data_IF_060579912059
#
_entry.id   IF_060579912059
#
_cell.length_a   1.000
_cell.length_b   1.000
_cell.length_c   1.000
_cell.angle_alpha   90.00
_cell.angle_beta   90.00
_cell.angle_gamma   90.00
#
_symmetry.space_group_name_H-M   'P 1'
#
loop_
_entity.id
_entity.type
_entity.pdbx_description
1 polymer ?
#
# COMPACT_ATOMS: atom_id res chain seq x y z
N UNK A 1 16.95 16.35 10.66
CA UNK A 1 15.81 15.91 10.28
C UNK A 1 16.49 14.27 9.57
N UNK A 2 15.98 13.79 10.22
CA UNK A 2 15.84 11.74 9.85
C UNK A 2 15.10 11.75 8.21
N UNK A 3 16.08 11.56 7.34
CA UNK A 3 15.68 11.37 6.06
C UNK A 3 14.87 9.96 5.70
N UNK A 4 13.75 9.65 5.34
CA UNK A 4 13.36 8.25 4.93
C UNK A 4 14.03 8.53 3.95
N UNK A 5 14.45 7.03 3.60
CA UNK A 5 14.71 6.66 1.88
C UNK A 5 13.90 5.62 1.85
N UNK A 6 12.81 5.85 0.77
CA UNK A 6 12.01 4.16 -0.06
C UNK A 6 12.34 3.68 -0.82
N UNK A 7 14.07 3.99 -1.48
CA UNK A 7 14.25 2.98 -2.23
C UNK A 7 14.94 1.76 -2.01
N UNK A 8 14.48 0.33 -2.88
CA UNK A 8 14.24 -0.83 -2.40
C UNK A 8 13.17 -1.28 -1.35
N UNK A 9 12.40 -0.30 -1.09
CA UNK A 9 11.58 -0.65 0.29
C UNK A 9 10.25 -1.58 -0.44
N UNK A 10 9.71 -2.68 0.15
CA UNK A 10 8.53 -3.09 -0.50
C UNK A 10 7.13 -2.35 0.07
N UNK A 11 6.31 -1.97 -0.29
CA UNK A 11 5.26 -1.37 0.67
C UNK A 11 3.64 -1.68 -0.01
N UNK A 12 3.43 -1.66 1.13
CA UNK A 12 1.36 -1.75 1.08
C UNK A 12 0.64 -0.74 1.21
N UNK A 13 -0.55 -0.43 0.73
CA UNK A 13 -1.41 0.64 0.83
C UNK A 13 -3.13 0.40 1.11
N UNK A 14 -3.29 1.24 2.51
CA UNK A 14 -4.10 0.57 3.15
C UNK A 14 -5.45 1.53 2.88
N UNK A 15 -6.56 1.46 2.46
CA UNK A 15 -7.14 2.56 1.94
C UNK A 15 -7.09 2.34 0.58
N UNK A 16 -8.05 2.72 -0.25
CA UNK A 16 -8.51 3.11 -2.06
C UNK A 16 -9.35 4.22 -1.97
N UNK A 17 -9.38 5.08 -1.53
CA UNK A 17 -9.88 6.26 -1.93
C UNK A 17 -9.02 6.72 -2.80
N UNK A 18 -10.12 7.77 -3.76
CA UNK A 18 -9.40 8.86 -4.80
C UNK A 18 -7.91 9.23 -4.19
N UNK A 19 -7.39 9.81 -3.10
CA UNK A 19 -6.24 10.17 -2.78
C UNK A 19 -5.11 9.07 -3.09
N UNK A 20 -5.56 7.81 -2.64
CA UNK A 20 -4.70 5.75 -2.43
C UNK A 20 -4.29 6.08 -3.69
N UNK A 21 -5.47 6.17 -4.94
CA UNK A 21 -5.16 5.87 -6.15
C UNK A 21 -4.14 6.89 -6.93
N UNK A 22 -4.73 8.15 -6.65
CA UNK A 22 -3.28 9.24 -7.16
C UNK A 22 -1.89 8.99 -6.48
N UNK A 23 -1.87 8.72 -5.22
CA UNK A 23 -0.14 8.05 -4.65
C UNK A 23 0.17 7.02 -5.71
N UNK A 24 -0.73 5.73 -5.40
CA UNK A 24 -0.33 4.92 -6.69
C UNK A 24 0.23 5.05 -7.82
N UNK A 25 -0.52 6.14 -8.38
CA UNK A 25 -0.27 6.46 -9.70
C UNK A 25 0.98 6.78 -9.86
N UNK A 26 1.66 7.98 -9.32
CA UNK A 26 2.66 8.48 -9.23
C UNK A 26 3.94 7.64 -8.65
N UNK A 27 3.59 6.93 -7.34
CA UNK A 27 4.68 5.88 -7.27
C UNK A 27 4.67 4.33 -8.66
N UNK A 28 3.73 4.17 -9.11
CA UNK A 28 4.06 3.48 -10.36
C UNK A 28 4.44 4.00 -11.68
N UNK A 29 4.15 4.91 -12.02
CA UNK A 29 4.63 5.97 -13.31
C UNK A 29 5.52 6.88 -12.76
N UNK A 30 6.18 7.07 -13.94
CA UNK A 30 7.68 7.73 -13.92
C UNK A 30 7.88 8.89 -13.28
N UNK A 31 6.67 9.56 -12.21
CA UNK A 31 6.44 10.70 -11.88
C UNK A 31 7.46 10.13 -10.11
N UNK A 32 7.52 9.27 -9.96
CA UNK A 32 8.70 9.27 -8.68
C UNK A 32 8.52 8.13 -8.72
N UNK A 33 9.70 7.57 -10.04
CA UNK A 33 10.51 6.58 -10.19
C UNK A 33 12.04 6.66 -9.39
N UNK A 34 12.46 7.72 -9.27
CA UNK A 34 13.55 8.03 -8.49
C UNK A 34 13.42 7.18 -6.71
N UNK A 35 12.38 7.22 -6.31
CA UNK A 35 11.92 6.52 -4.81
C UNK A 35 12.26 5.21 -4.92
N UNK A 36 12.32 4.84 -6.40
CA UNK A 36 12.37 3.38 -6.11
C UNK A 36 11.84 2.02 -5.53
N UNK A 37 10.93 2.06 -5.09
CA UNK A 37 10.14 1.26 -3.82
C UNK A 37 9.39 -0.30 -4.93
N UNK A 38 9.31 -0.52 -4.18
CA UNK A 38 7.72 -1.85 -4.95
C UNK A 38 6.87 -1.80 -4.11
N UNK A 39 5.61 -1.39 -4.95
CA UNK A 39 4.30 -1.79 -4.21
C UNK A 39 3.96 -3.05 -4.51
N UNK A 40 3.73 -3.64 -2.92
CA UNK A 40 3.15 -4.96 -3.40
C UNK A 40 1.53 -5.48 -3.24
N UNK A 41 1.12 -4.60 -2.74
CA UNK A 41 -0.55 -4.38 -2.45
C UNK A 41 -1.07 -3.51 -2.04
N UNK A 42 -2.60 -3.68 -1.86
CA UNK A 42 -3.57 -2.43 -1.88
C UNK A 42 -4.91 -3.19 -0.89
N UNK A 43 -4.79 -2.83 0.25
CA UNK A 43 -6.09 -3.73 0.97
C UNK A 43 -7.61 -2.37 0.94
N UNK A 44 -8.76 -2.06 0.67
CA UNK A 44 -9.36 -1.63 1.00
C UNK A 44 -10.83 -2.47 1.16
N UNK A 45 -11.63 -1.96 2.01
CA UNK A 45 -12.65 -2.20 2.72
C UNK A 45 -14.35 -2.62 1.41
N UNK A 46 -13.95 -1.26 0.48
CA UNK A 46 -14.80 -1.56 -0.92
C UNK A 46 -14.33 -2.33 -2.10
N UNK A 47 -13.90 -3.46 -1.97
CA UNK A 47 -13.08 -4.14 -3.10
C UNK A 47 -13.61 -3.55 -4.90
N UNK A 48 -15.08 -3.10 -4.68
CA UNK A 48 -15.62 -2.63 -6.23
C UNK A 48 -14.59 -1.12 -6.44
N UNK A 49 -14.09 -0.63 -5.82
CA UNK A 49 -13.85 0.65 -6.06
C UNK A 49 -13.14 0.20 -7.12
N UNK A 50 -13.37 1.72 -8.48
CA UNK A 50 -12.41 2.07 -9.45
C UNK A 50 -11.15 1.92 -9.10
N UNK A 51 -10.65 2.40 -7.95
CA UNK A 51 -8.70 2.06 -7.26
C UNK A 51 -8.71 0.43 -7.63
N UNK A 52 -9.09 -0.10 -6.71
CA UNK A 52 -8.83 -1.20 -6.93
C UNK A 52 -8.71 -2.32 -8.02
N UNK A 53 -9.61 -1.76 -8.98
CA UNK A 53 -9.97 -2.44 -10.05
C UNK A 53 -8.46 -1.95 -11.12
N UNK A 54 -8.10 -0.80 -10.75
CA UNK A 54 -6.72 -0.33 -11.21
C UNK A 54 -5.48 -0.96 -10.87
N UNK A 55 -4.91 -1.16 -9.68
CA UNK A 55 -4.85 -1.97 -8.82
C UNK A 55 -4.03 -3.73 -9.19
N UNK A 56 -5.07 -3.97 -9.93
CA UNK A 56 -5.14 -5.37 -9.92
C UNK A 56 -5.03 -5.42 -11.34
N UNK A 57 -5.27 -4.34 -12.23
CA UNK A 57 -4.63 -4.18 -13.94
C UNK A 57 -3.21 -3.79 -13.68
N UNK A 58 -2.55 -3.59 -12.54
CA UNK A 58 -0.99 -3.50 -12.40
C UNK A 58 -0.33 -4.41 -11.77
N UNK A 59 -1.10 -5.76 -11.99
CA UNK A 59 -0.75 -7.40 -11.24
C UNK A 59 -0.22 -7.12 -9.37
N UNK A 60 -1.07 -5.84 -9.00
CA UNK A 60 -0.60 -5.30 -7.60
C UNK A 60 -1.94 -6.58 -6.75
N UNK A 61 -1.10 -7.60 -5.58
CA UNK A 61 -2.31 -7.87 -4.61
C UNK A 61 -3.58 -6.87 -3.93
N UNK A 62 -4.47 -7.58 -4.14
CA UNK A 62 -5.94 -6.58 -3.59
C UNK A 62 -6.59 -7.72 -2.72
N UNK A 63 -6.87 -7.03 -1.53
CA UNK A 63 -7.96 -7.87 -0.64
C UNK A 63 -8.72 -6.68 0.17
N UNK A 64 -9.86 -7.01 0.44
CA UNK A 64 -10.55 -6.44 1.62
C UNK A 64 -10.83 -6.11 2.61
N UNK A 65 -9.64 -7.58 3.18
CA UNK A 65 -8.90 -7.76 4.45
C UNK A 65 -7.21 -7.39 5.07
N UNK A 66 -7.42 -5.78 5.36
CA UNK A 66 -6.09 -5.56 5.42
C UNK A 66 -5.26 -6.32 6.08
N UNK A 67 -5.18 -7.33 7.04
CA UNK A 67 -5.00 -8.33 7.74
C UNK A 67 -3.82 -9.41 6.65
N UNK A 68 -4.73 -9.68 5.54
CA UNK A 68 -4.19 -10.26 4.42
C UNK A 68 -2.88 -9.70 4.06
N UNK A 69 -2.67 -8.55 3.92
CA UNK A 69 -1.44 -7.45 3.87
C UNK A 69 0.30 -7.98 4.59
N UNK A 70 -0.08 -7.96 5.55
CA UNK A 70 0.72 -9.21 6.76
C UNK A 70 1.40 -10.20 6.23
N UNK A 71 0.67 -10.89 5.45
CA UNK A 71 0.78 -12.32 4.62
C UNK A 71 2.05 -11.97 3.32
N UNK A 72 2.05 -10.92 2.83
CA UNK A 72 3.14 -10.39 1.87
C UNK A 72 4.16 -11.17 1.97
N UNK A 73 5.21 -12.34 2.23
CA UNK A 73 6.16 -12.86 2.28
C UNK A 73 7.70 -11.62 1.85
N UNK A 74 7.44 -10.74 1.06
CA UNK A 74 8.33 -9.71 1.09
C UNK A 74 8.00 -8.15 1.91
N UNK A 75 6.53 -8.17 2.86
CA UNK A 75 6.45 -6.97 3.24
C UNK A 75 7.54 -6.83 4.66
N UNK A 76 8.87 -6.39 4.98
CA UNK A 76 9.33 -6.34 6.46
C UNK A 76 9.23 -5.44 6.55
N UNK A 77 7.88 -5.63 7.90
CA UNK A 77 7.51 -4.71 8.92
C UNK A 77 8.35 -4.71 10.09
N UNK A 78 9.12 -3.59 10.90
CA UNK A 78 9.03 -3.61 12.09
C UNK A 78 8.32 -4.12 13.16
N UNK A 79 7.96 -5.09 13.91
CA UNK A 79 6.90 -5.10 14.80
C UNK A 79 6.32 -3.98 15.95
N UNK A 80 7.65 -2.88 16.14
CA UNK A 80 7.82 -2.15 17.29
C UNK A 80 6.52 -0.95 16.92
N UNK A 81 5.54 -0.93 17.67
CA UNK A 81 4.36 -0.62 17.30
C UNK A 81 3.22 -0.81 16.66
N UNK A 82 2.71 -1.75 16.38
CA UNK A 82 1.42 -2.14 16.26
C UNK A 82 0.73 -1.00 16.99
N UNK A 83 0.02 0.19 16.54
CA UNK A 83 -0.82 1.30 17.31
C UNK A 83 -2.09 0.67 16.80
N UNK A 84 -2.73 0.17 17.99
CA UNK A 84 -3.43 -0.85 18.31
C UNK A 84 -4.34 -0.08 17.46
N UNK A 85 -5.56 -1.44 16.92
CA UNK A 85 -6.45 -0.78 15.87
C UNK A 85 -7.14 0.15 16.96
N UNK A 86 -7.58 1.42 16.24
CA UNK A 86 -8.45 2.61 16.41
C UNK A 86 -9.66 1.80 17.02
N UNK A 87 -9.72 1.21 18.33
CA UNK A 87 -11.28 0.64 18.93
C UNK A 87 -11.98 2.13 18.56
N UNK A 88 -13.08 1.78 18.10
CA UNK A 88 -14.39 2.70 17.64
C UNK A 88 -14.91 2.70 18.95
N UNK A 89 -14.63 3.14 20.13
CA UNK A 89 -15.84 3.93 21.24
C UNK A 89 -16.75 4.27 20.63
#
# INVERSE_FOLDING_TARGET
>A
MKKWNLKGLNIAIIGGSYPCKDILKHLLNDNLKDLDCNVLGVADTFAKAEEIEYARNRNLFTTSDYNEIFKLENLIYDSMEIIKPFQNT
#
